data_IF_446745429111
#
_entry.id   IF_446745429111
#
_cell.length_a   1.000
_cell.length_b   1.000
_cell.length_c   1.000
_cell.angle_alpha   90.00
_cell.angle_beta   90.00
_cell.angle_gamma   90.00
#
_symmetry.space_group_name_H-M   'P 1'
#
loop_
_entity.id
_entity.type
_entity.pdbx_description
1 polymer ?
#
# COMPACT_ATOMS: atom_id res chain seq x y z
N UNK A 1 -16.06 1.57 -17.87
CA UNK A 1 -14.76 1.47 -17.86
C UNK A 1 -13.93 0.83 -16.48
N UNK A 2 -12.74 0.63 -16.84
CA UNK A 2 -11.66 -0.43 -16.17
C UNK A 2 -10.63 0.60 -15.36
N UNK A 3 -10.01 0.40 -13.87
CA UNK A 3 -9.21 1.29 -13.77
C UNK A 3 -7.90 0.13 -13.87
N UNK A 4 -6.81 0.81 -14.01
CA UNK A 4 -5.50 0.78 -14.94
C UNK A 4 -4.32 0.70 -14.12
N UNK A 5 -3.64 -0.66 -13.46
CA UNK A 5 -2.31 -0.15 -12.50
C UNK A 5 -1.56 -0.85 -13.53
N UNK A 6 0.19 -0.22 -13.28
CA UNK A 6 1.46 -0.65 -13.47
C UNK A 6 2.31 -0.51 -12.88
N UNK A 7 3.06 -1.62 -12.40
CA UNK A 7 4.18 -1.46 -11.68
C UNK A 7 5.18 -2.02 -12.35
N UNK A 8 6.35 -0.93 -11.87
CA UNK A 8 7.90 -1.51 -12.37
C UNK A 8 8.81 -1.60 -11.15
N UNK A 9 9.53 -2.77 -11.43
CA UNK A 9 10.53 -2.77 -10.06
C UNK A 9 11.74 -3.30 -10.43
N UNK A 10 13.03 -2.78 -10.05
CA UNK A 10 14.35 -2.90 -10.17
C UNK A 10 15.17 -3.00 -9.05
N UNK A 11 16.00 -4.32 -9.20
CA UNK A 11 16.31 -4.46 -7.25
C UNK A 11 17.80 -5.05 -8.05
N UNK A 12 18.78 -4.46 -7.10
CA UNK A 12 20.11 -5.03 -7.37
C UNK A 12 21.12 -5.49 -6.03
N UNK A 13 21.40 -6.54 -6.05
CA UNK A 13 21.87 -7.29 -4.70
C UNK A 13 23.30 -6.74 -4.20
N UNK A 14 23.22 -5.62 -3.76
CA UNK A 14 24.97 -5.13 -3.05
C UNK A 14 25.73 -6.07 -2.36
N UNK A 15 25.35 -6.68 -1.75
CA UNK A 15 25.98 -7.57 -1.11
C UNK A 15 25.14 -8.66 -0.68
N UNK A 16 25.83 -9.93 -0.47
CA UNK A 16 25.58 -11.41 -0.44
C UNK A 16 26.51 -12.28 0.63
N UNK A 17 26.13 -12.76 1.26
CA UNK A 17 26.70 -13.70 2.33
C UNK A 17 25.59 -14.46 2.77
N UNK A 18 26.27 -16.13 3.72
CA UNK A 18 25.51 -16.73 4.67
C UNK A 18 24.70 -16.06 5.67
N UNK A 19 25.23 -15.34 5.84
CA UNK A 19 24.50 -14.51 7.31
C UNK A 19 23.88 -13.41 7.28
N UNK A 20 24.23 -12.65 6.41
CA UNK A 20 23.82 -10.96 5.34
C UNK A 20 23.32 -10.59 3.86
N UNK A 21 22.24 -10.26 3.93
CA UNK A 21 22.07 -10.16 2.31
C UNK A 21 21.90 -8.43 2.64
N UNK A 22 22.22 -8.03 1.49
CA UNK A 22 21.78 -6.11 1.66
C UNK A 22 21.32 -5.67 -0.24
N UNK A 23 20.34 -5.72 -0.41
CA UNK A 23 19.29 -5.78 -1.53
C UNK A 23 19.62 -3.73 -1.77
N UNK A 24 19.76 -2.67 -2.63
CA UNK A 24 18.67 -1.58 -3.18
C UNK A 24 18.00 -2.25 -3.98
N UNK A 25 16.70 -1.29 -4.32
CA UNK A 25 16.09 -1.35 -5.17
C UNK A 25 15.08 -0.44 -5.25
N UNK A 26 14.40 0.30 -6.43
CA UNK A 26 13.49 0.96 -6.63
C UNK A 26 12.24 0.48 -7.63
N UNK A 27 10.87 0.96 -7.20
CA UNK A 27 9.69 1.18 -6.85
C UNK A 27 9.30 2.14 -8.02
N UNK A 28 8.70 2.39 -8.74
CA UNK A 28 8.00 3.08 -9.98
C UNK A 28 6.02 2.16 -10.05
N UNK A 29 5.08 2.99 -9.28
CA UNK A 29 3.66 2.27 -9.89
C UNK A 29 3.28 3.94 -10.51
N UNK A 30 2.30 3.72 -11.12
CA UNK A 30 1.14 3.98 -11.84
C UNK A 30 -0.40 3.75 -11.81
N UNK A 31 -1.35 4.60 -11.38
CA UNK A 31 -2.84 4.50 -11.57
C UNK A 31 -3.55 5.06 -12.63
N UNK A 32 -4.48 4.65 -13.07
CA UNK A 32 -5.69 6.09 -14.09
C UNK A 32 -6.77 4.79 -13.41
N UNK A 33 -7.57 6.11 -13.20
CA UNK A 33 -9.18 5.80 -12.80
C UNK A 33 -9.52 6.98 -14.35
N UNK A 34 -10.43 6.39 -15.25
CA UNK A 34 -10.53 6.63 -16.36
C UNK A 34 -12.37 7.21 -15.94
N UNK A 35 -12.54 8.15 -17.01
CA UNK A 35 -13.77 8.82 -16.79
C UNK A 35 -14.73 8.06 -16.50
N UNK A 36 -15.92 8.32 -15.75
CA UNK A 36 -17.20 7.25 -15.58
C UNK A 36 -18.51 8.41 -15.37
N UNK A 37 -19.51 8.07 -16.77
CA UNK A 37 -20.84 8.60 -16.92
C UNK A 37 -20.52 10.03 -17.56
N UNK A 38 -21.69 10.59 -17.75
CA UNK A 38 -21.40 12.42 -18.31
C UNK A 38 -21.69 12.88 -17.15
N UNK A 39 -20.92 14.10 -17.21
CA UNK A 39 -20.70 14.75 -16.49
C UNK A 39 -21.99 15.59 -15.58
N UNK A 40 -23.37 15.42 -16.05
CA UNK A 40 -24.32 16.07 -15.18
C UNK A 40 -25.45 14.73 -14.23
N UNK A 41 -24.31 13.99 -15.14
CA UNK A 41 -25.00 12.09 -14.24
C UNK A 41 -24.55 12.41 -12.55
N UNK A 42 -25.61 11.49 -11.99
CA UNK A 42 -25.06 11.27 -10.33
C UNK A 42 -24.36 10.76 -9.94
N UNK A 43 -23.86 9.85 -11.19
CA UNK A 43 -22.43 8.66 -10.91
C UNK A 43 -20.92 9.38 -11.99
N UNK A 44 -21.29 10.42 -12.26
CA UNK A 44 -20.14 11.14 -12.72
C UNK A 44 -18.98 11.11 -11.70
N UNK A 45 -17.91 10.71 -12.51
CA UNK A 45 -16.73 10.00 -12.34
C UNK A 45 -15.39 10.82 -13.29
N UNK A 46 -14.83 12.30 -12.72
CA UNK A 46 -14.06 12.32 -13.64
C UNK A 46 -12.95 11.91 -13.80
N UNK A 47 -11.86 11.69 -14.78
CA UNK A 47 -10.34 11.24 -15.11
C UNK A 47 -9.26 11.69 -13.71
N UNK A 48 -8.86 10.75 -12.97
CA UNK A 48 -8.14 10.80 -12.03
C UNK A 48 -6.95 9.84 -12.44
N UNK A 49 -5.59 10.56 -12.22
CA UNK A 49 -4.26 9.19 -11.99
C UNK A 49 -3.51 10.10 -10.68
N UNK A 50 -2.40 9.38 -10.64
CA UNK A 50 -1.68 8.60 -9.71
C UNK A 50 -0.39 8.33 -9.63
N UNK A 51 0.71 8.56 -8.79
CA UNK A 51 2.07 7.54 -9.06
C UNK A 51 2.58 7.50 -8.00
N UNK A 52 3.44 6.64 -7.53
CA UNK A 52 4.51 6.51 -6.56
C UNK A 52 5.72 6.00 -6.89
N UNK A 53 7.02 6.79 -6.12
CA UNK A 53 7.99 6.29 -6.21
C UNK A 53 8.49 5.51 -5.18
N UNK A 54 9.22 4.72 -4.68
CA UNK A 54 10.04 4.48 -3.74
C UNK A 54 11.51 4.21 -4.29
N UNK A 55 12.34 4.99 -3.71
CA UNK A 55 13.81 5.84 -4.19
C UNK A 55 14.78 6.22 -3.12
N UNK A 56 15.86 5.65 -2.34
CA UNK A 56 16.08 4.01 -2.93
C UNK A 56 14.85 3.19 -1.55
N UNK A 57 15.11 2.46 -2.46
CA UNK A 57 14.72 1.38 -1.30
C UNK A 57 16.00 0.05 -0.79
N UNK A 58 16.20 0.02 0.46
CA UNK A 58 17.06 -0.72 0.86
C UNK A 58 16.32 -2.58 1.51
N UNK A 59 16.46 -3.32 1.63
CA UNK A 59 15.99 -4.30 1.93
C UNK A 59 17.77 -4.94 2.64
N UNK A 60 17.43 -5.37 4.00
CA UNK A 60 18.57 -6.18 4.18
C UNK A 60 17.83 -7.56 5.25
N UNK A 61 18.32 -8.66 5.13
CA UNK A 61 18.57 -9.58 5.78
C UNK A 61 19.49 -10.07 6.38
N UNK A 62 19.07 -10.77 7.63
CA UNK A 62 20.02 -11.24 9.06
C UNK A 62 19.60 -12.31 8.81
N UNK A 63 20.39 -13.75 8.99
CA UNK A 63 20.53 -15.05 9.72
C UNK A 63 19.45 -15.80 8.88
N UNK A 64 18.84 -15.17 7.88
CA UNK A 64 17.56 -15.66 7.15
C UNK A 64 16.02 -15.87 7.84
N UNK A 65 16.14 -14.84 9.49
CA UNK A 65 14.97 -15.28 9.81
C UNK A 65 14.57 -13.47 9.99
N UNK A 66 15.42 -12.78 10.04
CA UNK A 66 15.19 -11.36 10.60
C UNK A 66 15.35 -10.84 8.91
N UNK A 67 14.14 -9.63 8.83
CA UNK A 67 14.46 -8.88 7.29
C UNK A 67 14.05 -7.76 8.05
N UNK A 68 14.92 -6.46 7.01
CA UNK A 68 14.61 -5.08 7.56
C UNK A 68 14.90 -4.21 6.28
N UNK A 69 13.52 -3.72 5.95
CA UNK A 69 13.36 -2.53 4.91
C UNK A 69 13.36 -1.18 4.98
N UNK A 70 14.08 -0.24 4.27
CA UNK A 70 13.91 1.25 4.10
C UNK A 70 13.33 1.76 2.98
N UNK A 71 12.44 2.37 2.98
CA UNK A 71 11.92 2.81 1.74
C UNK A 71 11.96 4.50 1.47
N UNK A 72 12.41 5.28 1.00
CA UNK A 72 12.32 6.79 0.98
C UNK A 72 11.11 6.82 -0.41
N UNK A 73 9.74 7.53 0.11
CA UNK A 73 8.49 7.31 -0.81
C UNK A 73 7.95 8.52 -1.31
N UNK A 74 7.56 8.57 -2.60
CA UNK A 74 6.98 9.77 -3.55
C UNK A 74 5.85 9.44 -3.80
N UNK A 75 5.05 10.33 -3.27
CA UNK A 75 3.18 10.11 -3.85
C UNK A 75 3.07 10.80 -4.62
N UNK A 76 2.20 11.34 -5.67
CA UNK A 76 1.65 12.17 -6.32
C UNK A 76 0.49 11.96 -6.92
N UNK A 77 -0.41 12.72 -6.87
CA UNK A 77 -1.87 12.95 -7.50
C UNK A 77 -2.55 11.63 -6.58
N UNK A 78 -4.04 10.91 -7.24
CA UNK A 78 -4.66 9.69 -6.85
C UNK A 78 -4.36 8.29 -6.81
N UNK A 79 -2.72 8.14 -6.29
CA UNK A 79 -2.12 7.26 -6.45
C UNK A 79 -2.37 6.82 -5.09
N UNK A 80 -3.39 4.69 -4.65
CA UNK A 80 -3.91 4.80 -3.89
C UNK A 80 -3.19 3.10 -3.31
N UNK A 81 -2.38 3.43 -2.45
CA UNK A 81 -1.34 2.21 -2.53
C UNK A 81 -2.20 0.97 -2.19
N UNK A 82 -1.87 -0.57 -2.66
CA UNK A 82 -2.39 -1.54 -2.08
C UNK A 82 -4.33 -1.49 -2.72
N UNK A 83 -4.75 -0.80 -3.65
CA UNK A 83 -5.92 -0.34 -4.44
C UNK A 83 -6.54 -1.76 -4.74
N UNK A 84 -5.59 -2.91 -5.38
CA UNK A 84 -6.11 -3.98 -5.90
C UNK A 84 -5.70 -4.54 -4.29
N UNK A 85 -6.47 -4.48 -2.73
CA UNK A 85 -5.76 -5.51 -2.03
C UNK A 85 -7.04 -6.71 -2.31
N UNK A 86 -6.92 -7.73 -1.51
CA UNK A 86 -7.29 -9.38 -1.33
C UNK A 86 -8.60 -8.90 -1.11
N UNK A 87 -9.66 -7.93 -0.54
CA UNK A 87 -10.63 -7.35 -0.41
C UNK A 87 -11.25 -6.51 -1.21
N UNK A 88 -10.67 -6.66 -2.76
CA UNK A 88 -11.48 -5.15 -3.76
C UNK A 88 -12.30 -5.86 -4.23
N UNK A 89 -12.72 -7.13 -4.75
CA UNK A 89 -13.73 -7.43 -4.95
C UNK A 89 -15.25 -7.36 -4.37
N UNK A 90 -15.04 -7.31 -2.67
CA UNK A 90 -15.82 -7.25 -1.70
C UNK A 90 -16.43 -5.48 -1.69
N UNK A 91 -15.42 -4.66 -1.57
CA UNK A 91 -15.36 -3.58 -1.02
C UNK A 91 -15.31 -2.57 -2.73
N UNK A 92 -15.26 -3.11 -3.77
CA UNK A 92 -15.17 -2.27 -5.54
C UNK A 92 -16.75 -1.11 -5.35
N UNK A 93 -17.58 -1.84 -4.72
CA UNK A 93 -19.09 -1.25 -4.80
C UNK A 93 -19.62 -1.36 -3.69
N UNK A 94 -19.96 -0.58 -3.10
CA UNK A 94 -20.74 0.14 -2.25
C UNK A 94 -22.02 0.78 -2.26
N UNK A 95 -23.07 -0.06 -1.66
CA UNK A 95 -24.48 0.54 -1.89
C UNK A 95 -24.71 1.35 -1.07
N UNK A 96 -25.27 2.45 -1.16
CA UNK A 96 -25.37 3.66 -0.40
C UNK A 96 -26.82 4.24 -0.24
N UNK A 97 -27.58 4.45 0.48
CA UNK A 97 -28.98 4.99 0.36
C UNK A 97 -29.35 6.47 0.77
N UNK A 98 -29.65 7.35 -0.17
CA UNK A 98 -30.16 8.53 -0.15
C UNK A 98 -31.52 8.74 -0.23
N UNK A 99 -31.85 9.64 0.38
CA UNK A 99 -33.93 9.88 0.20
C UNK A 99 -34.41 8.35 -0.09
N UNK A 100 -34.08 7.09 0.42
CA UNK A 100 -34.80 6.00 -0.14
C UNK A 100 -34.32 5.34 -1.09
N UNK A 101 -33.74 5.80 -2.10
CA UNK A 101 -33.09 5.27 -3.25
C UNK A 101 -31.83 4.86 -3.21
N UNK A 102 -31.21 3.48 -3.64
CA UNK A 102 -30.36 3.42 -3.47
C UNK A 102 -29.08 3.23 -4.50
N UNK A 103 -28.08 4.18 -4.25
CA UNK A 103 -27.20 4.53 -5.04
C UNK A 103 -25.83 3.92 -4.69
N UNK A 104 -25.01 2.99 -5.64
CA UNK A 104 -24.22 2.42 -6.11
C UNK A 104 -22.67 3.56 -6.21
N UNK A 105 -22.17 3.55 -5.35
CA UNK A 105 -20.54 4.15 -4.91
C UNK A 105 -19.42 3.28 -5.24
N UNK A 106 -18.61 3.11 -5.72
CA UNK A 106 -17.27 2.36 -6.35
C UNK A 106 -16.29 3.15 -5.32
N UNK A 107 -15.08 1.89 -4.99
CA UNK A 107 -14.01 2.29 -4.19
C UNK A 107 -13.38 3.92 -4.30
N UNK A 108 -13.25 3.81 -5.43
CA UNK A 108 -12.47 5.21 -6.22
C UNK A 108 -13.30 6.70 -5.92
N UNK A 109 -14.84 6.59 -6.13
CA UNK A 109 -15.45 7.46 -6.07
C UNK A 109 -15.44 8.01 -4.40
N UNK A 110 -15.66 6.96 -3.53
CA UNK A 110 -15.84 6.95 -2.07
C UNK A 110 -14.25 7.64 -1.46
N UNK A 111 -12.98 7.03 -2.15
CA UNK A 111 -11.65 7.47 -1.60
C UNK A 111 -11.74 9.16 -2.14
N UNK A 112 -12.29 9.12 -3.35
CA UNK A 112 -11.73 10.58 -3.85
C UNK A 112 -12.89 11.92 -3.89
N UNK A 113 -13.84 11.66 -3.28
CA UNK A 113 -14.82 12.47 -2.16
C UNK A 113 -13.90 13.40 -1.63
N UNK A 114 -12.91 12.93 -0.93
CA UNK A 114 -11.49 14.18 -0.01
C UNK A 114 -10.64 14.45 -1.44
N UNK A 115 -10.80 15.41 -1.41
CA UNK A 115 -9.38 16.30 -2.24
C UNK A 115 -8.13 16.51 -1.43
N UNK A 116 -7.75 16.25 -0.15
CA UNK A 116 -6.58 16.25 0.38
C UNK A 116 -5.63 14.70 -0.15
N UNK A 117 -6.44 14.06 -0.99
CA UNK A 117 -5.83 12.15 -1.78
C UNK A 117 -5.06 12.53 -3.00
N UNK A 118 -5.38 14.19 -3.42
CA UNK A 118 -4.20 14.93 -4.66
C UNK A 118 -3.15 15.21 -4.25
N UNK A 119 -2.76 15.52 -2.76
CA UNK A 119 -1.76 16.33 -2.71
C UNK A 119 -0.82 15.19 -2.58
N UNK A 120 0.28 15.53 -2.71
CA UNK A 120 1.91 15.16 -3.36
C UNK A 120 2.18 14.62 -1.87
N UNK A 121 2.23 13.62 -1.64
CA UNK A 121 3.13 13.38 0.27
C UNK A 121 4.92 12.70 -0.51
N UNK A 122 5.81 13.29 0.48
CA UNK A 122 6.99 12.55 0.39
C UNK A 122 7.38 12.23 2.07
N UNK A 123 8.08 11.04 2.08
CA UNK A 123 8.46 10.51 3.19
C UNK A 123 8.91 9.48 3.25
N UNK A 124 8.88 8.51 4.26
CA UNK A 124 9.66 7.44 4.58
C UNK A 124 8.67 6.55 5.02
N UNK A 125 9.43 4.89 4.52
CA UNK A 125 8.60 3.75 5.21
C UNK A 125 9.86 2.66 5.94
N UNK A 126 9.85 2.07 7.02
CA UNK A 126 10.78 1.25 7.13
C UNK A 126 9.98 0.01 7.87
N UNK A 127 10.14 -1.43 7.55
CA UNK A 127 9.63 -2.28 8.17
C UNK A 127 10.43 -3.30 8.98
N UNK A 128 10.27 -4.13 9.86
CA UNK A 128 10.86 -5.13 10.13
C UNK A 128 10.30 -6.50 10.22
N UNK A 129 10.64 -7.49 9.84
CA UNK A 129 9.67 -8.20 10.24
C UNK A 129 11.03 -9.75 11.05
N UNK A 130 10.59 -11.00 11.14
CA UNK A 130 11.40 -11.92 12.30
C UNK A 130 10.37 -12.83 11.73
N UNK A 131 11.05 -14.09 11.28
CA UNK A 131 10.35 -15.52 12.09
C UNK A 131 10.97 -16.30 13.28
N UNK A 132 10.28 -16.51 13.72
CA UNK A 132 10.62 -17.43 14.80
C UNK A 132 10.42 -19.17 14.79
N UNK A 133 11.90 -19.26 13.76
CA UNK A 133 12.09 -21.13 13.44
C UNK A 133 10.86 -21.84 13.04
N UNK A 134 9.50 -20.82 12.63
CA UNK A 134 8.05 -21.33 12.20
C UNK A 134 7.52 -21.65 13.17
N UNK A 135 7.74 -21.06 14.87
CA UNK A 135 6.98 -21.23 15.57
C UNK A 135 5.66 -19.99 15.99
N UNK A 136 6.36 -18.83 14.85
CA UNK A 136 5.43 -18.07 15.28
C UNK A 136 6.43 -16.46 13.57
N UNK A 137 5.51 -15.44 13.69
CA UNK A 137 6.49 -14.37 12.80
C UNK A 137 5.93 -12.89 13.59
N UNK A 138 6.80 -12.07 13.06
CA UNK A 138 6.46 -11.27 14.41
C UNK A 138 7.13 -9.91 13.41
N UNK A 139 6.08 -9.05 12.42
CA UNK A 139 6.00 -7.86 12.02
C UNK A 139 5.64 -6.96 12.68
N UNK A 140 6.63 -5.15 12.29
CA UNK A 140 6.23 -4.36 12.58
C UNK A 140 6.63 -3.14 11.48
N UNK A 141 5.50 -2.04 11.01
CA UNK A 141 6.05 -0.84 10.25
C UNK A 141 6.13 -0.11 10.56
N UNK A 142 6.52 1.05 10.33
CA UNK A 142 6.33 2.94 10.55
C UNK A 142 6.40 3.21 9.03
N UNK A 143 5.23 4.32 8.86
CA UNK A 143 5.60 5.11 7.87
C UNK A 143 5.08 6.75 8.48
N UNK A 144 6.17 7.75 7.63
CA UNK A 144 5.54 8.87 7.71
C UNK A 144 5.94 9.71 6.29
N UNK A 145 4.42 10.16 6.45
CA UNK A 145 4.57 11.49 4.75
C UNK A 145 4.62 12.16 5.03
N UNK A 146 4.60 13.09 4.04
CA UNK A 146 4.18 14.90 4.74
C UNK A 146 4.09 15.39 3.35
N UNK A 147 3.04 16.27 3.27
CA UNK A 147 2.30 16.96 2.19
C UNK A 147 2.72 18.64 2.64
N UNK A 148 2.91 19.67 1.82
CA UNK A 148 2.60 21.03 1.96
C UNK A 148 1.66 21.24 3.20
N UNK A 149 1.00 20.64 3.77
CA UNK A 149 -0.68 20.74 4.67
C UNK A 149 -0.54 19.84 5.90
N UNK A 150 -0.10 18.75 5.46
CA UNK A 150 -0.61 17.78 6.26
C UNK A 150 0.83 16.61 6.84
N UNK A 151 0.84 16.00 7.89
CA UNK A 151 1.63 14.70 7.82
C UNK A 151 1.28 13.86 8.40
N UNK A 152 1.02 12.31 7.67
CA UNK A 152 0.46 11.21 8.12
C UNK A 152 1.61 10.56 8.37
N UNK A 153 0.87 9.94 9.44
CA UNK A 153 2.37 8.68 10.39
C UNK A 153 0.94 7.47 10.57
N UNK A 154 2.05 6.43 9.94
CA UNK A 154 1.62 5.31 10.39
C UNK A 154 2.27 4.15 11.41
N UNK A 155 1.88 3.28 12.34
CA UNK A 155 2.48 2.08 13.14
C UNK A 155 1.46 1.10 12.75
N UNK A 156 2.51 -0.05 12.40
CA UNK A 156 1.52 -1.62 12.38
C UNK A 156 2.36 -2.31 13.26
N UNK A 157 1.62 -3.00 13.79
CA UNK A 157 2.68 -4.44 14.40
C UNK A 157 1.58 -5.47 14.34
N UNK A 158 2.03 -6.82 13.66
CA UNK A 158 1.41 -8.09 14.00
C UNK A 158 2.25 -8.92 14.60
N UNK A 159 1.41 -9.96 15.28
CA UNK A 159 2.18 -11.12 15.50
C UNK A 159 1.43 -12.41 15.15
N UNK A 160 2.09 -13.29 14.74
CA UNK A 160 1.73 -14.60 14.17
C UNK A 160 2.09 -15.77 14.93
N UNK A 161 1.02 -16.63 15.19
CA UNK A 161 1.60 -17.90 16.01
C UNK A 161 0.89 -19.03 15.27
N UNK A 162 2.01 -19.60 15.21
CA UNK A 162 1.67 -21.44 14.66
C UNK A 162 1.13 -22.32 15.82
N UNK A 163 -0.09 -22.50 16.31
CA UNK A 163 -0.81 -22.97 16.82
C UNK A 163 -0.30 -24.57 16.56
N UNK A 164 -0.09 -25.06 15.76
CA UNK A 164 0.89 -26.36 15.56
C UNK A 164 1.60 -26.91 15.82
N UNK A 165 2.76 -26.07 16.33
CA UNK A 165 4.13 -26.06 16.43
C UNK A 165 4.38 -25.88 18.26
N UNK A 166 3.03 -25.31 18.76
CA UNK A 166 3.31 -24.80 20.27
C UNK A 166 2.74 -25.73 20.97
N UNK A 167 3.63 -26.55 22.01
CA UNK A 167 3.05 -27.89 22.78
C UNK A 167 2.01 -27.22 23.50
N UNK A 168 0.71 -27.17 23.79
CA UNK A 168 -0.20 -26.53 24.92
C UNK A 168 -1.02 -25.84 24.27
N UNK A 169 -0.67 -25.41 22.64
CA UNK A 169 -1.93 -24.93 22.09
C UNK A 169 -2.64 -26.06 20.78
N UNK A 170 -2.14 -27.19 20.79
CA UNK A 170 -2.99 -28.03 19.94
C UNK A 170 -3.77 -28.70 20.82
#
# INVERSE_FOLDING_TARGET
>A
ASVTGLAFDVGYPLLKSKVFSLDVYTEFNFMNFPEVGAPDSLFYRPNYSGKSFSVPGLRASLFNFLQLSYEFRIKDGYFVPKFFDQSYDINRVVPEYIDGSAIVKTKDMTLFADSSMKEGLVGHFGSISADAFGFGSLYGSYTNMTSETDTVNSFVAALTLNAERIPKLS
#
